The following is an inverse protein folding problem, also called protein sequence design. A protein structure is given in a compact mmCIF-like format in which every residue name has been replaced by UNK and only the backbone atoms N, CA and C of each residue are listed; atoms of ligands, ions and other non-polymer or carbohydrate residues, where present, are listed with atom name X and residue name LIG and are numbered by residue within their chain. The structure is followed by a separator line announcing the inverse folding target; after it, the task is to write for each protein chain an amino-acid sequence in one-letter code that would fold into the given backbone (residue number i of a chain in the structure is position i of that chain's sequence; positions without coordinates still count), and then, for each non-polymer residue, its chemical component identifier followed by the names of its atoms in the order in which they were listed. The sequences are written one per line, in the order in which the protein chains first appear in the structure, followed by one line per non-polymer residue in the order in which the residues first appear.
data_IF_200734925371
#
_entry.id   IF_200734925371
#
_cell.length_a   1.000
_cell.length_b   1.000
_cell.length_c   1.000
_cell.angle_alpha   90.00
_cell.angle_beta   90.00
_cell.angle_gamma   90.00
#
_symmetry.space_group_name_H-M   'P 1'
#
loop_
_entity.id
_entity.type
_entity.pdbx_description
1 polymer ?
#
# COMPACT_ATOMS: atom_id res chain seq x y z
N UNK A 1 -41.92 -44.90 17.81
CA UNK A 1 -40.87 -43.78 16.24
C UNK A 1 -39.92 -43.37 17.53
N UNK A 2 -39.12 -43.22 16.90
CA UNK A 2 -37.52 -42.70 17.60
C UNK A 2 -37.57 -41.79 16.42
N UNK A 3 -37.34 -39.89 17.26
CA UNK A 3 -36.87 -39.42 16.34
C UNK A 3 -35.26 -38.61 16.30
N UNK A 4 -34.51 -39.30 15.98
CA UNK A 4 -33.05 -39.03 15.84
C UNK A 4 -33.06 -37.49 15.68
N UNK A 5 -33.98 -37.34 14.93
CA UNK A 5 -33.78 -35.46 13.81
C UNK A 5 -34.15 -34.55 15.32
N UNK A 6 -35.31 -35.06 16.43
CA UNK A 6 -35.18 -33.67 16.93
C UNK A 6 -33.86 -33.99 18.28
N UNK A 7 -33.66 -34.52 18.32
CA UNK A 7 -32.20 -34.78 19.20
C UNK A 7 -31.53 -33.93 19.17
N UNK A 8 -31.06 -34.18 17.44
CA UNK A 8 -30.06 -33.93 16.50
C UNK A 8 -30.26 -32.20 16.47
N UNK A 9 -31.53 -31.67 16.50
CA UNK A 9 -31.68 -30.16 15.94
C UNK A 9 -31.42 -30.05 17.48
N UNK A 10 -32.02 -30.51 18.85
CA UNK A 10 -31.79 -29.90 20.12
C UNK A 10 -30.09 -29.51 20.33
N UNK A 11 -29.19 -30.53 19.68
CA UNK A 11 -28.07 -30.74 20.27
C UNK A 11 -27.39 -29.41 18.92
N UNK A 12 -27.81 -29.23 17.67
CA UNK A 12 -27.04 -28.07 16.96
C UNK A 12 -27.40 -26.57 17.63
N UNK A 13 -29.02 -26.74 18.31
CA UNK A 13 -29.58 -24.96 18.60
C UNK A 13 -28.55 -24.64 20.26
N UNK A 14 -28.30 -25.80 21.07
CA UNK A 14 -27.41 -25.59 22.18
C UNK A 14 -26.17 -25.00 21.69
N UNK A 15 -25.74 -25.89 20.63
CA UNK A 15 -24.15 -25.53 19.61
C UNK A 15 -24.29 -24.54 19.36
N UNK A 16 -25.23 -23.88 18.09
CA UNK A 16 -25.29 -22.64 18.17
C UNK A 16 -25.22 -21.38 18.62
N UNK A 17 -26.11 -22.02 20.30
CA UNK A 17 -26.44 -20.48 21.39
C UNK A 17 -24.65 -20.47 21.95
N UNK A 18 -23.84 -21.94 21.92
CA UNK A 18 -22.78 -21.72 22.76
C UNK A 18 -21.88 -20.80 21.68
N UNK A 19 -21.70 -21.06 20.26
CA UNK A 19 -21.27 -20.46 19.10
C UNK A 19 -21.02 -19.01 19.23
N UNK A 20 -23.01 -18.28 19.44
CA UNK A 20 -23.02 -17.21 19.55
C UNK A 20 -22.73 -16.74 20.61
N UNK A 21 -22.64 -17.02 21.75
CA UNK A 21 -22.53 -16.79 22.69
C UNK A 21 -20.48 -16.22 23.13
N UNK A 22 -20.16 -17.29 22.54
CA UNK A 22 -18.30 -16.93 22.36
C UNK A 22 -18.12 -16.44 21.83
N UNK A 23 -18.94 -15.87 20.53
CA UNK A 23 -18.74 -14.77 19.45
C UNK A 23 -19.12 -13.52 19.63
N UNK A 24 -20.00 -13.36 20.75
CA UNK A 24 -20.28 -12.25 21.29
C UNK A 24 -19.14 -11.70 22.45
N UNK A 25 -18.74 -12.61 23.26
CA UNK A 25 -18.02 -12.12 24.60
C UNK A 25 -16.56 -11.50 23.85
N UNK A 26 -16.12 -12.73 22.66
CA UNK A 26 -15.35 -12.16 21.73
C UNK A 26 -15.27 -10.69 21.07
N UNK A 27 -15.91 -10.56 20.32
CA UNK A 27 -16.37 -8.89 19.85
C UNK A 27 -16.50 -8.24 20.83
N UNK A 28 -16.91 -7.72 22.22
CA UNK A 28 -17.00 -7.17 23.48
C UNK A 28 -15.68 -7.02 23.92
N UNK A 29 -14.87 -8.44 24.19
CA UNK A 29 -13.58 -8.10 24.32
C UNK A 29 -12.68 -6.90 23.63
N UNK A 30 -12.32 -7.74 22.29
CA UNK A 30 -12.00 -7.25 21.03
C UNK A 30 -12.28 -5.45 21.08
N UNK A 31 -13.89 -5.29 21.42
CA UNK A 31 -13.82 -3.45 21.71
C UNK A 31 -13.40 -2.75 22.83
N UNK A 32 -13.53 -3.58 23.83
CA UNK A 32 -13.06 -3.15 24.46
C UNK A 32 -11.80 -2.44 24.67
N UNK A 33 -10.60 -3.98 24.03
CA UNK A 33 -9.29 -3.89 23.98
C UNK A 33 -8.86 -2.77 23.11
N UNK A 34 -9.53 -2.56 21.95
CA UNK A 34 -9.93 -1.25 20.85
C UNK A 34 -9.37 -0.10 21.57
N UNK A 35 -10.83 0.47 22.35
CA UNK A 35 -11.64 1.91 22.88
C UNK A 35 -9.86 1.69 24.19
N UNK A 36 -9.44 0.90 24.77
CA UNK A 36 -8.32 1.13 25.52
C UNK A 36 -7.14 1.60 24.99
N UNK A 37 -6.78 0.80 23.53
CA UNK A 37 -5.69 1.06 23.01
C UNK A 37 -5.73 2.62 22.57
N UNK A 38 -6.98 2.88 22.21
CA UNK A 38 -7.28 4.32 21.37
C UNK A 38 -7.00 5.25 22.37
N UNK A 39 -7.58 5.33 23.44
CA UNK A 39 -7.47 6.05 24.50
C UNK A 39 -6.34 6.16 24.88
N UNK A 40 -5.20 5.00 25.39
CA UNK A 40 -4.11 5.45 25.42
C UNK A 40 -3.02 6.07 24.23
N UNK A 41 -3.66 6.26 22.84
CA UNK A 41 -3.30 6.58 21.72
C UNK A 41 -3.17 7.91 22.24
N UNK A 42 -4.51 8.42 22.29
CA UNK A 42 -5.15 9.98 22.01
C UNK A 42 -4.24 10.70 23.35
N UNK A 43 -4.09 10.07 24.41
CA UNK A 43 -3.09 10.67 25.31
C UNK A 43 -1.48 10.60 25.36
N UNK A 44 -1.36 9.72 24.02
CA UNK A 44 0.33 9.57 24.04
C UNK A 44 0.71 11.00 23.31
N UNK A 45 2.03 11.66 24.17
CA UNK A 45 2.27 13.21 23.76
C UNK A 45 3.33 13.35 22.81
N UNK A 46 3.30 14.25 21.64
CA UNK A 46 4.05 14.79 20.79
C UNK A 46 5.78 14.34 21.08
N UNK A 47 5.73 13.40 20.33
CA UNK A 47 7.22 13.44 19.82
C UNK A 47 8.00 13.65 18.42
N UNK A 48 9.54 13.74 18.19
CA UNK A 48 9.85 14.16 17.14
C UNK A 48 9.57 13.02 16.19
N UNK A 49 10.06 13.89 14.44
CA UNK A 49 9.50 13.37 13.39
C UNK A 49 10.89 13.53 12.64
N UNK A 50 12.09 13.65 13.20
CA UNK A 50 13.13 13.61 12.32
C UNK A 50 13.85 12.25 11.73
N UNK A 51 12.82 11.35 12.51
CA UNK A 51 13.53 9.67 12.44
C UNK A 51 12.67 9.08 11.38
N UNK A 52 11.91 9.88 10.74
CA UNK A 52 10.90 9.39 9.59
C UNK A 52 11.92 9.26 8.45
N UNK A 53 11.11 7.83 7.46
CA UNK A 53 11.62 7.30 6.49
C UNK A 53 11.28 8.65 4.93
N UNK A 54 11.75 9.53 5.08
CA UNK A 54 11.62 10.74 3.94
C UNK A 54 11.78 10.16 2.76
N UNK A 55 10.65 9.99 1.71
CA UNK A 55 11.07 10.11 0.62
C UNK A 55 11.35 11.39 -0.32
N UNK A 56 12.56 11.03 -0.78
CA UNK A 56 13.04 12.11 -2.30
C UNK A 56 12.67 11.82 -3.28
N UNK A 57 12.12 12.36 -4.17
CA UNK A 57 11.98 12.52 -6.15
C UNK A 57 13.40 12.41 -6.28
N UNK A 58 14.45 11.77 -7.23
CA UNK A 58 15.36 11.53 -7.60
C UNK A 58 15.51 12.10 -9.06
N UNK A 59 14.94 13.34 -9.30
CA UNK A 59 14.50 14.43 -10.12
C UNK A 59 15.95 13.92 -11.88
N UNK A 60 16.74 13.61 -11.25
CA UNK A 60 18.54 13.91 -11.58
C UNK A 60 18.28 11.98 -12.14
N UNK A 61 17.43 11.80 -11.95
CA UNK A 61 17.95 9.94 -12.68
C UNK A 61 16.61 9.82 -12.93
N UNK A 62 15.46 10.49 -12.64
CA UNK A 62 14.25 10.23 -13.56
C UNK A 62 13.83 10.81 -15.16
N UNK A 63 13.63 10.32 -16.32
CA UNK A 63 13.28 10.77 -17.20
C UNK A 63 12.70 12.10 -17.58
N UNK A 64 13.22 13.16 -16.71
CA UNK A 64 12.62 14.55 -17.10
C UNK A 64 12.13 15.38 -18.09
N UNK A 65 12.76 14.72 -19.06
CA UNK A 65 12.81 15.30 -21.04
C UNK A 65 12.34 14.57 -21.65
N UNK A 66 11.98 13.46 -21.21
CA UNK A 66 10.75 12.16 -22.08
C UNK A 66 9.78 12.73 -22.66
N UNK A 67 9.44 13.07 -23.81
CA UNK A 67 8.06 13.37 -24.16
C UNK A 67 7.98 15.21 -23.29
N UNK A 68 8.55 15.42 -23.60
CA UNK A 68 8.99 16.95 -22.91
C UNK A 68 7.43 17.93 -23.62
N UNK A 69 7.11 17.78 -24.65
CA UNK A 69 6.06 18.45 -25.44
C UNK A 69 4.52 18.25 -25.29
N UNK A 70 4.36 16.78 -24.39
CA UNK A 70 2.80 16.42 -24.09
C UNK A 70 2.85 17.48 -23.00
N UNK A 71 1.72 17.72 -23.07
CA UNK A 71 0.88 18.83 -21.94
C UNK A 71 0.53 17.69 -20.53
N UNK A 72 0.30 16.10 -21.25
CA UNK A 72 -0.65 15.54 -20.17
C UNK A 72 1.29 14.85 -19.15
N UNK A 73 2.09 14.64 -20.03
CA UNK A 73 3.06 14.43 -19.31
C UNK A 73 3.86 15.80 -18.63
N UNK A 74 3.84 16.85 -19.21
CA UNK A 74 4.36 17.88 -18.45
C UNK A 74 3.14 18.33 -16.59
N UNK A 75 2.02 18.13 -16.95
CA UNK A 75 1.42 18.31 -15.46
C UNK A 75 1.64 17.20 -15.14
N UNK A 76 2.04 15.83 -14.91
CA UNK A 76 2.30 14.56 -13.80
C UNK A 76 3.72 15.51 -13.74
N UNK A 77 4.79 15.81 -14.22
CA UNK A 77 5.79 16.41 -14.02
C UNK A 77 5.84 17.66 -12.72
N UNK A 78 4.75 18.54 -13.41
CA UNK A 78 4.64 19.79 -12.50
C UNK A 78 4.19 19.21 -11.30
N UNK A 79 3.12 18.19 -11.10
CA UNK A 79 2.60 17.63 -10.19
C UNK A 79 3.72 16.82 -9.29
N UNK A 80 4.70 16.36 -9.36
CA UNK A 80 5.91 15.44 -8.85
C UNK A 80 6.97 16.52 -8.31
N UNK A 81 7.01 18.03 -9.24
CA UNK A 81 7.87 19.05 -8.68
C UNK A 81 7.49 19.67 -7.18
N UNK A 82 5.98 20.15 -7.59
CA UNK A 82 5.26 20.65 -6.24
C UNK A 82 5.44 19.94 -5.40
N UNK A 83 5.23 18.41 -5.02
CA UNK A 83 5.25 17.30 -4.28
C UNK A 83 6.78 17.13 -3.50
N UNK A 84 7.42 17.27 -4.27
CA UNK A 84 9.21 17.13 -4.03
C UNK A 84 9.45 18.48 -2.74
N UNK A 85 8.69 19.52 -2.60
CA UNK A 85 8.35 20.68 -2.09
C UNK A 85 7.97 20.33 -0.33
N UNK A 86 7.56 19.42 -0.19
CA UNK A 86 6.49 18.47 0.94
C UNK A 86 7.10 17.15 1.10
N UNK A 87 7.26 17.49 2.44
CA UNK A 87 7.77 16.02 2.86
C UNK A 87 6.52 14.52 2.50
N UNK A 88 7.35 13.69 2.39
CA UNK A 88 6.54 12.22 1.70
C UNK A 88 7.47 10.97 2.89
N UNK A 89 5.94 10.58 3.16
CA UNK A 89 6.32 9.16 3.82
C UNK A 89 5.48 8.34 3.49
N UNK A 90 5.75 6.64 3.52
CA UNK A 90 4.78 5.99 3.05
C UNK A 90 4.48 5.13 4.76
N UNK A 91 3.24 5.37 5.12
CA UNK A 91 3.06 4.95 5.90
C UNK A 91 1.43 3.52 5.88
N UNK A 92 1.51 3.01 4.52
CA UNK A 92 0.94 1.66 4.38
C UNK A 92 0.78 0.74 4.96
N UNK A 93 -0.48 0.37 5.64
CA UNK A 93 -0.40 -0.45 6.66
C UNK A 93 -0.40 -0.19 8.13
N UNK A 94 -0.29 1.01 8.09
CA UNK A 94 0.00 1.25 9.70
C UNK A 94 -1.82 2.60 9.65
N UNK A 95 -1.86 1.85 10.80
CA UNK A 95 -3.22 2.46 11.63
C UNK A 95 -2.94 3.77 12.49
N UNK A 96 -3.88 4.54 12.29
CA UNK A 96 -4.21 5.95 12.99
C UNK A 96 -3.61 6.03 13.67
N UNK A 97 -4.18 4.65 14.86
CA UNK A 97 -4.14 4.43 16.32
C UNK A 97 -2.45 4.32 16.57
N UNK A 98 -1.95 3.39 15.66
CA UNK A 98 -0.37 2.82 16.17
C UNK A 98 0.27 4.55 15.65
N UNK A 99 0.06 5.52 14.66
CA UNK A 99 0.90 6.60 14.54
C UNK A 99 0.92 7.22 15.59
N UNK A 100 -0.66 7.41 16.26
CA UNK A 100 -0.72 8.15 17.54
C UNK A 100 0.47 7.41 18.68
N UNK A 101 0.46 6.20 18.54
CA UNK A 101 1.00 5.57 19.84
C UNK A 101 2.85 5.98 19.31
N UNK A 102 2.85 5.69 18.42
CA UNK A 102 4.62 5.95 18.02
C UNK A 102 5.03 7.45 17.74
N UNK A 103 4.29 8.49 17.12
CA UNK A 103 4.73 9.70 17.07
C UNK A 103 4.19 10.65 18.15
N UNK A 104 2.84 10.16 18.66
CA UNK A 104 1.76 11.27 19.63
C UNK A 104 1.00 11.59 18.72
N UNK A 105 -0.47 12.09 19.47
CA UNK A 105 -1.40 12.51 18.95
C UNK A 105 -1.53 13.51 18.21
N UNK A 106 -0.76 14.37 18.84
CA UNK A 106 -0.04 16.12 18.28
C UNK A 106 -0.10 15.87 16.44
N UNK A 107 0.75 14.99 16.29
CA UNK A 107 1.67 14.40 14.96
C UNK A 107 0.32 14.39 14.28
N UNK A 108 -0.87 13.44 14.19
CA UNK A 108 -1.52 12.85 13.66
C UNK A 108 -2.18 13.82 12.02
N UNK A 109 -2.48 14.75 12.27
CA UNK A 109 -2.93 15.74 10.96
C UNK A 109 -1.53 16.04 10.49
N UNK A 110 -0.32 15.97 10.50
CA UNK A 110 0.71 16.28 10.01
C UNK A 110 1.08 15.04 9.09
N UNK A 111 1.30 14.12 10.04
CA UNK A 111 1.57 12.08 9.37
C UNK A 111 0.80 12.36 8.46
N UNK A 112 -0.79 12.20 8.17
CA UNK A 112 -1.83 12.22 7.26
C UNK A 112 -1.56 12.97 5.96
N UNK A 113 -0.60 13.98 6.54
CA UNK A 113 -0.38 14.75 4.96
C UNK A 113 0.31 14.03 4.41
N UNK A 114 2.10 13.93 5.53
CA UNK A 114 2.87 12.99 5.04
C UNK A 114 2.79 11.80 3.89
N UNK A 115 1.34 10.67 4.43
CA UNK A 115 0.75 9.88 3.59
C UNK A 115 0.09 10.10 2.56
N UNK A 116 -1.02 11.17 2.48
CA UNK A 116 -1.73 11.85 1.48
C UNK A 116 -0.40 12.15 0.25
N UNK A 117 0.76 12.95 0.77
CA UNK A 117 1.89 13.16 -0.23
C UNK A 117 2.23 11.56 -0.51
N UNK A 118 2.37 11.08 -0.18
CA UNK A 118 2.92 9.50 -0.49
C UNK A 118 2.15 8.79 -1.54
N UNK A 119 0.82 9.22 -1.32
CA UNK A 119 -0.27 8.34 -2.03
C UNK A 119 -0.72 8.99 -3.48
N UNK A 120 -0.39 10.59 -3.67
CA UNK A 120 -0.16 11.67 -4.52
C UNK A 120 1.00 11.22 -5.51
N UNK A 121 2.03 10.81 -4.86
CA UNK A 121 3.37 10.51 -5.33
C UNK A 121 3.40 9.47 -6.62
N UNK A 122 2.15 7.79 -5.72
CA UNK A 122 2.98 6.55 -6.07
C UNK A 122 1.31 6.63 -7.57
N UNK A 123 0.29 7.65 -7.01
CA UNK A 123 -0.47 7.57 -7.96
C UNK A 123 -0.36 8.31 -8.94
N UNK A 124 0.41 9.39 -9.03
CA UNK A 124 1.14 10.16 -10.23
C UNK A 124 2.12 9.35 -11.02
N UNK A 125 3.13 8.63 -10.29
CA UNK A 125 4.36 7.51 -10.72
C UNK A 125 3.24 6.72 -11.67
N UNK A 126 2.52 6.00 -11.40
CA UNK A 126 1.84 4.90 -12.57
C UNK A 126 0.83 5.67 -13.00
N UNK A 127 0.30 6.67 -13.21
CA UNK A 127 0.02 7.63 -15.05
C UNK A 127 1.17 8.06 -15.70
N UNK A 128 1.62 8.60 -15.35
CA UNK A 128 2.77 8.69 -15.66
C UNK A 128 3.75 8.26 -16.66
N UNK A 129 4.02 6.32 -15.93
CA UNK A 129 4.83 5.16 -16.38
C UNK A 129 3.41 4.71 -17.85
N UNK A 130 1.83 4.44 -16.92
CA UNK A 130 1.21 3.81 -17.91
C UNK A 130 0.99 5.27 -19.55
N UNK A 131 1.27 6.35 -19.58
CA UNK A 131 1.19 7.38 -20.60
C UNK A 131 2.56 7.19 -21.08
N UNK A 132 3.58 7.05 -20.78
CA UNK A 132 5.12 7.08 -21.79
C UNK A 132 5.16 5.58 -22.56
N UNK A 133 4.34 4.13 -21.46
CA UNK A 133 4.05 2.82 -21.89
C UNK A 133 3.60 3.20 -23.20
N UNK A 134 2.35 3.84 -23.13
CA UNK A 134 0.98 4.30 -24.37
C UNK A 134 2.13 4.70 -25.37
N UNK A 135 2.91 5.38 -25.15
CA UNK A 135 3.77 6.42 -26.03
C UNK A 135 4.84 5.18 -26.59
N UNK A 136 4.90 3.97 -26.37
CA UNK A 136 6.47 3.45 -26.36
C UNK A 136 7.69 4.22 -25.86
N UNK A 137 7.85 4.74 -24.72
CA UNK A 137 8.58 4.89 -24.46
C UNK A 137 8.74 4.19 -23.35
N UNK A 138 9.84 2.84 -23.41
CA UNK A 138 9.55 1.60 -22.40
C UNK A 138 10.49 1.90 -21.41
N UNK A 139 11.32 2.30 -21.83
CA UNK A 139 12.76 2.89 -21.24
C UNK A 139 12.42 3.35 -20.44
N UNK A 140 11.98 4.18 -20.15
CA UNK A 140 11.62 5.85 -19.72
C UNK A 140 10.18 5.32 -18.42
N UNK A 141 9.29 4.78 -19.09
CA UNK A 141 8.13 3.86 -18.21
C UNK A 141 9.05 2.89 -17.43
N UNK A 142 9.84 1.94 -17.56
CA UNK A 142 10.45 1.39 -16.85
C UNK A 142 11.00 2.09 -15.52
N UNK A 143 11.53 2.73 -15.70
CA UNK A 143 12.99 4.08 -14.86
C UNK A 143 11.67 4.19 -13.85
N UNK A 144 10.53 4.77 -13.97
CA UNK A 144 9.53 5.52 -13.50
C UNK A 144 8.93 4.33 -12.15
N UNK A 145 8.66 3.05 -13.10
CA UNK A 145 7.99 1.90 -12.46
C UNK A 145 9.16 1.57 -11.14
N UNK A 146 10.26 1.12 -11.62
CA UNK A 146 11.58 1.35 -10.61
C UNK A 146 11.49 1.84 -9.81
N UNK A 147 11.32 3.39 -9.79
CA UNK A 147 11.16 3.83 -8.48
C UNK A 147 10.08 3.94 -7.65
N UNK A 148 8.55 3.76 -8.36
CA UNK A 148 7.53 3.51 -7.57
C UNK A 148 7.48 2.51 -7.13
N UNK A 149 8.70 1.28 -7.11
CA UNK A 149 8.46 -0.05 -6.79
C UNK A 149 10.02 0.21 -5.35
N UNK A 150 11.03 0.85 -6.10
CA UNK A 150 11.63 1.47 -4.89
C UNK A 150 11.07 2.48 -3.49
N UNK A 151 10.37 2.93 -3.76
CA UNK A 151 9.08 3.18 -2.78
C UNK A 151 7.91 2.70 -1.91
N UNK A 152 7.77 1.22 -2.42
CA UNK A 152 7.11 0.27 -1.60
C UNK A 152 6.13 0.37 -2.06
N UNK A 153 5.57 1.10 -3.43
CA UNK A 153 4.11 1.76 -3.74
C UNK A 153 3.04 -0.11 -3.72
N UNK A 154 1.84 0.07 -3.47
CA UNK A 154 1.14 -0.82 -3.15
C UNK A 154 0.56 -1.16 -4.58
N UNK A 155 0.46 -0.32 -5.50
CA UNK A 155 -0.29 -0.34 -6.57
C UNK A 155 0.18 -1.17 -7.94
N UNK A 156 -1.22 -2.26 -7.88
CA UNK A 156 -0.81 -3.86 -7.97
C UNK A 156 -0.27 -3.47 -9.85
N UNK A 157 -0.90 -2.33 -10.19
CA UNK A 157 -0.78 -2.10 -11.97
C UNK A 157 0.67 -1.76 -12.39
N UNK A 158 1.19 -1.00 -11.23
CA UNK A 158 2.77 -0.81 -11.34
C UNK A 158 3.60 -1.91 -11.69
N UNK A 159 3.18 -3.19 -10.88
CA UNK A 159 3.87 -3.97 -10.56
C UNK A 159 4.01 -5.06 -11.90
N UNK A 160 2.32 -4.72 -12.36
CA UNK A 160 2.32 -5.45 -13.51
C UNK A 160 2.54 -4.85 -14.86
N UNK A 161 2.59 -3.45 -15.04
CA UNK A 161 2.83 -2.85 -16.07
C UNK A 161 4.75 -3.00 -16.00
N UNK A 162 5.34 -2.96 -15.14
CA UNK A 162 7.12 -3.11 -15.00
C UNK A 162 7.13 -4.73 -15.13
N UNK A 163 6.53 -6.02 -14.73
CA UNK A 163 6.98 -7.02 -15.45
C UNK A 163 6.28 -6.97 -17.32
N UNK A 164 5.35 -6.79 -17.54
CA UNK A 164 5.26 -6.44 -18.67
C UNK A 164 6.26 -5.58 -19.61
N UNK A 165 6.80 -4.63 -19.16
CA UNK A 165 7.85 -4.21 -19.80
C UNK A 165 9.09 -4.97 -19.89
N UNK A 166 9.75 -5.89 -18.76
CA UNK A 166 10.97 -6.98 -18.49
C UNK A 166 10.60 -7.89 -19.50
N UNK A 167 9.32 -8.41 -19.35
CA UNK A 167 9.22 -9.79 -20.82
C UNK A 167 9.64 -9.20 -21.75
N UNK A 168 8.50 -7.61 -22.67
CA UNK A 168 9.00 -7.02 -23.91
C UNK A 168 10.31 -6.71 -23.86
N UNK A 169 11.44 -6.64 -23.17
CA UNK A 169 12.92 -6.20 -22.77
C UNK A 169 13.58 -6.92 -23.15
N UNK A 170 13.42 -8.33 -22.79
CA UNK A 170 13.73 -9.74 -23.07
C UNK A 170 14.60 -10.04 -21.29
N UNK A 171 14.27 -9.24 -20.45
CA UNK A 171 14.96 -9.19 -19.44
C UNK A 171 13.39 -10.30 -18.28
N UNK A 172 13.06 -11.07 -18.47
CA UNK A 172 11.87 -11.81 -17.45
C UNK A 172 12.58 -12.25 -15.94
N UNK A 173 13.89 -12.47 -16.01
CA UNK A 173 14.34 -13.00 -15.03
C UNK A 173 14.57 -11.71 -13.52
N UNK A 174 14.41 -10.52 -14.04
CA UNK A 174 14.15 -9.57 -13.54
C UNK A 174 12.55 -9.50 -12.44
N UNK A 175 11.68 -9.92 -12.87
CA UNK A 175 10.22 -10.06 -12.31
C UNK A 175 10.72 -10.73 -11.03
N UNK A 176 11.25 -11.74 -10.97
CA UNK A 176 11.77 -12.36 -9.78
C UNK A 176 12.31 -11.76 -8.43
N UNK A 177 12.77 -10.73 -9.12
CA UNK A 177 13.25 -9.45 -7.90
C UNK A 177 12.33 -8.50 -7.36
N UNK A 178 10.97 -8.61 -8.45
CA UNK A 178 9.75 -8.01 -7.42
C UNK A 178 9.32 -8.47 -6.77
N UNK A 179 9.34 -10.02 -6.59
CA UNK A 179 8.48 -10.88 -5.20
C UNK A 179 8.63 -10.66 -3.76
N UNK A 180 9.91 -10.46 -3.69
CA UNK A 180 10.39 -10.22 -2.23
C UNK A 180 9.92 -8.89 -1.81
N UNK A 181 10.39 -7.78 -2.74
CA UNK A 181 9.70 -6.83 -2.84
C UNK A 181 7.93 -6.44 -2.26
N UNK A 182 7.59 -7.22 -3.25
CA UNK A 182 5.96 -6.93 -3.04
C UNK A 182 5.17 -7.87 -1.70
N UNK A 183 6.32 -9.18 -1.38
CA UNK A 183 6.12 -9.38 -0.04
C UNK A 183 5.90 -8.74 1.09
N UNK A 184 7.12 -7.98 1.09
CA UNK A 184 7.84 -7.01 2.12
C UNK A 184 6.60 -6.26 2.37
N UNK A 185 6.02 -6.02 1.53
CA UNK A 185 4.59 -4.74 1.66
C UNK A 185 3.35 -5.07 2.64
N UNK A 186 3.63 -3.92 3.66
CA UNK A 186 2.79 -4.06 5.03
C UNK A 186 0.96 -3.75 4.50
N UNK A 187 0.20 -4.61 3.23
CA UNK A 187 -1.13 -4.19 2.82
C UNK A 187 -1.76 -5.48 2.67
N UNK A 188 -2.86 -5.88 2.30
CA UNK A 188 -3.60 -6.82 1.67
C UNK A 188 -3.65 -6.90 0.83
N UNK A 189 -3.04 -6.16 -0.17
CA UNK A 189 -2.79 -6.50 -2.05
C UNK A 189 -1.36 -7.46 -1.74
N UNK A 190 -0.48 -7.26 -1.23
CA UNK A 190 1.12 -8.20 -1.35
C UNK A 190 0.72 -9.31 -1.88
N UNK A 191 -0.19 -10.21 -1.04
CA UNK A 191 -0.15 -11.20 -1.33
C UNK A 191 -0.90 -11.54 -2.78
N UNK A 192 -1.75 -10.83 -3.40
CA UNK A 192 -2.46 -10.61 -4.80
C UNK A 192 -1.42 -10.18 -5.95
N UNK A 193 -0.37 -9.37 -5.35
CA UNK A 193 0.60 -9.17 -5.91
C UNK A 193 2.01 -9.77 -6.52
N UNK A 194 1.99 -10.76 -5.64
CA UNK A 194 3.11 -11.58 -5.44
C UNK A 194 2.82 -13.06 -6.43
N UNK A 195 0.97 -13.58 -6.38
CA UNK A 195 0.60 -14.60 -7.20
C UNK A 195 0.64 -13.83 -8.34
N UNK A 196 0.40 -12.57 -8.95
CA UNK A 196 0.45 -11.94 -10.15
C UNK A 196 1.71 -12.10 -10.76
N UNK A 197 2.50 -11.85 -10.14
CA UNK A 197 4.16 -11.99 -10.30
C UNK A 197 4.58 -13.29 -10.57
N UNK A 198 4.19 -14.26 -9.82
CA UNK A 198 4.46 -15.86 -9.94
C UNK A 198 3.87 -16.31 -11.54
N UNK A 199 2.89 -15.59 -11.66
CA UNK A 199 2.06 -16.18 -12.86
C UNK A 199 2.95 -15.85 -14.50
N UNK A 200 3.68 -14.90 -13.81
CA UNK A 200 4.41 -14.00 -15.15
C UNK A 200 5.73 -14.32 -15.38
N UNK A 201 6.07 -15.09 -14.16
CA UNK A 201 7.55 -15.62 -14.47
C UNK A 201 7.78 -16.81 -15.82
N UNK A 202 8.31 -17.04 -16.69
CA UNK A 202 8.80 -18.21 -17.49
C UNK A 202 8.64 -19.82 -17.11
#
# INVERSE_FOLDING_TARGET
MKFPFFASFIVFCLWLGYEIHKSRNKAEQDSYDFWEKEAQANNTRKKSLDNLDYIKIPFDSLPTTACGEDPVIMEYWETLKVLSENPIVNFTGISNTDLKLMYGAPNIDLLSRYDQNYTILVRTLQKLAQTLYDKKYLTEACQILEFAVSVRTDITGSYKLLASIYQQKGQPEKILDLIPIAEGLNTSLSKRIVSMLEELVP
#
